data_IF_320981978396
#
_entry.id   IF_320981978396
#
_cell.length_a   1.000
_cell.length_b   1.000
_cell.length_c   1.000
_cell.angle_alpha   90.00
_cell.angle_beta   90.00
_cell.angle_gamma   90.00
#
_symmetry.space_group_name_H-M   'P 1'
#
loop_
_entity.id
_entity.type
_entity.pdbx_description
1 polymer ?
#
# COMPACT_ATOMS: atom_id res chain seq x y z
N UNK A 1 -13.91 -27.71 -25.22
CA UNK A 1 -12.50 -28.65 -24.94
C UNK A 1 -12.30 -29.00 -26.90
N UNK A 2 -11.30 -28.69 -27.70
CA UNK A 2 -9.67 -28.72 -27.16
C UNK A 2 -9.55 -29.89 -26.58
N UNK A 3 -8.17 -30.45 -27.35
CA UNK A 3 -7.71 -30.62 -28.68
C UNK A 3 -5.93 -31.27 -28.49
N UNK A 4 -5.56 -32.27 -29.03
CA UNK A 4 -3.81 -33.18 -28.57
C UNK A 4 -4.11 -34.72 -28.82
N UNK A 5 -3.44 -35.60 -29.85
CA UNK A 5 -2.90 -34.97 -30.82
C UNK A 5 -1.26 -34.91 -30.07
N UNK A 6 0.04 -35.59 -30.42
CA UNK A 6 0.48 -36.58 -31.71
C UNK A 6 1.48 -37.26 -30.99
N UNK A 7 2.56 -38.57 -30.84
CA UNK A 7 2.16 -39.75 -32.45
C UNK A 7 1.84 -41.03 -31.82
N UNK A 8 1.94 -42.18 -32.45
CA UNK A 8 2.07 -42.63 -33.97
C UNK A 8 3.62 -43.04 -33.84
N UNK A 9 3.99 -44.40 -33.93
CA UNK A 9 5.55 -45.11 -34.76
C UNK A 9 4.55 -46.24 -35.81
N UNK A 10 5.26 -46.56 -36.57
CA UNK A 10 4.83 -47.25 -37.61
C UNK A 10 5.31 -48.70 -38.09
N UNK A 11 5.14 -49.81 -38.34
CA UNK A 11 5.50 -51.36 -39.15
C UNK A 11 4.72 -52.31 -38.55
N UNK A 12 4.41 -52.89 -39.84
CA UNK A 12 4.19 -52.53 -41.27
C UNK A 12 3.04 -54.16 -41.66
N UNK A 13 2.43 -53.73 -43.12
CA UNK A 13 1.89 -54.48 -43.74
C UNK A 13 2.40 -55.31 -44.55
N UNK A 14 2.26 -56.63 -44.99
CA UNK A 14 2.03 -57.65 -45.80
C UNK A 14 0.70 -58.69 -46.48
N UNK A 15 0.47 -58.27 -47.46
CA UNK A 15 -0.64 -58.87 -47.97
C UNK A 15 -0.52 -59.53 -49.51
N UNK A 16 -0.57 -60.84 -49.71
CA UNK A 16 -1.09 -61.67 -50.65
C UNK A 16 0.01 -61.61 -52.28
N UNK A 17 0.04 -62.78 -52.37
CA UNK A 17 0.77 -63.01 -53.81
C UNK A 17 1.76 -63.67 -53.95
N UNK A 18 2.03 -64.76 -54.45
CA UNK A 18 3.93 -65.40 -54.35
C UNK A 18 3.36 -67.32 -54.08
N UNK A 19 3.80 -68.08 -55.42
CA UNK A 19 3.94 -69.46 -54.69
C UNK A 19 4.84 -70.00 -54.71
N UNK A 20 4.97 -71.52 -54.19
CA UNK A 20 6.07 -71.94 -54.24
C UNK A 20 7.68 -71.79 -53.57
N UNK A 21 8.04 -70.47 -53.19
CA UNK A 21 9.37 -70.26 -52.40
C UNK A 21 9.52 -70.40 -50.87
N UNK A 22 8.51 -70.95 -50.20
CA UNK A 22 8.24 -71.19 -48.73
C UNK A 22 9.22 -72.31 -47.85
N UNK A 23 9.42 -73.63 -48.79
CA UNK A 23 9.64 -74.73 -48.29
C UNK A 23 10.92 -75.00 -48.24
N UNK A 24 12.38 -74.17 -47.72
CA UNK A 24 13.38 -74.98 -47.48
C UNK A 24 14.07 -73.94 -46.30
N UNK A 25 13.51 -73.63 -45.07
CA UNK A 25 13.63 -72.51 -44.06
C UNK A 25 14.78 -73.21 -43.48
N UNK A 26 15.93 -73.18 -42.98
CA UNK A 26 16.46 -74.20 -42.25
C UNK A 26 16.75 -73.72 -41.40
N UNK A 27 16.87 -75.40 -40.56
CA UNK A 27 16.66 -75.51 -39.08
C UNK A 27 17.84 -74.78 -38.13
N UNK A 28 18.41 -73.96 -38.78
CA UNK A 28 19.35 -72.99 -38.01
C UNK A 28 18.71 -71.75 -37.70
N UNK A 29 17.99 -71.12 -38.89
CA UNK A 29 17.46 -70.19 -39.22
C UNK A 29 16.24 -70.30 -38.21
N UNK A 30 15.61 -71.30 -38.12
CA UNK A 30 14.22 -71.84 -37.44
C UNK A 30 14.69 -71.70 -35.34
N UNK A 31 15.94 -71.92 -35.28
CA UNK A 31 16.10 -71.74 -34.15
C UNK A 31 16.36 -69.95 -34.02
N UNK A 32 17.81 -69.18 -34.65
CA UNK A 32 18.12 -67.97 -34.49
C UNK A 32 16.63 -67.11 -34.51
N UNK A 33 15.54 -67.40 -35.19
CA UNK A 33 14.76 -66.85 -35.24
C UNK A 33 13.60 -67.21 -33.82
N UNK A 34 13.83 -68.73 -33.56
CA UNK A 34 13.10 -68.18 -32.15
C UNK A 34 14.13 -68.05 -30.84
N UNK A 35 14.87 -67.98 -31.04
CA UNK A 35 16.26 -67.57 -29.52
C UNK A 35 16.04 -65.84 -29.79
N UNK A 36 15.95 -65.35 -30.97
CA UNK A 36 15.69 -63.99 -31.19
C UNK A 36 14.28 -63.32 -31.03
N UNK A 37 13.47 -64.24 -30.96
CA UNK A 37 12.01 -64.39 -29.97
C UNK A 37 12.40 -64.22 -28.73
N UNK A 38 12.76 -65.12 -28.64
CA UNK A 38 12.41 -65.26 -26.98
C UNK A 38 13.54 -64.21 -26.32
N UNK A 39 14.43 -63.62 -26.61
CA UNK A 39 15.18 -62.36 -26.55
C UNK A 39 13.92 -61.01 -26.68
N UNK A 40 13.32 -60.87 -27.92
CA UNK A 40 12.49 -59.96 -27.29
C UNK A 40 11.48 -60.20 -26.51
N UNK A 41 10.92 -61.49 -26.08
CA UNK A 41 9.81 -61.37 -25.27
C UNK A 41 10.67 -61.27 -23.87
N UNK A 42 11.53 -61.44 -23.57
CA UNK A 42 12.37 -61.00 -22.18
C UNK A 42 12.64 -59.53 -22.16
N UNK A 43 12.71 -58.81 -23.07
CA UNK A 43 13.07 -57.10 -23.60
C UNK A 43 11.92 -56.53 -22.94
N UNK A 44 10.65 -57.33 -23.70
CA UNK A 44 9.04 -57.10 -23.39
C UNK A 44 8.70 -56.88 -22.02
N UNK A 45 9.39 -58.22 -21.05
CA UNK A 45 8.69 -58.71 -19.93
C UNK A 45 10.18 -57.58 -19.20
N UNK A 46 11.13 -57.51 -19.03
CA UNK A 46 11.95 -56.29 -18.67
C UNK A 46 11.35 -54.93 -18.52
N UNK A 47 10.91 -54.18 -19.92
CA UNK A 47 9.87 -53.11 -20.09
C UNK A 47 8.86 -52.85 -19.41
N UNK A 48 8.18 -53.88 -19.22
CA UNK A 48 6.58 -54.26 -18.75
C UNK A 48 7.20 -54.28 -17.04
N UNK A 49 8.28 -55.09 -16.62
CA UNK A 49 8.36 -54.69 -15.30
C UNK A 49 9.23 -53.63 -14.63
N UNK A 50 9.50 -52.90 -15.97
CA UNK A 50 10.21 -51.35 -15.61
C UNK A 50 8.59 -49.58 -15.36
N UNK A 51 8.34 -50.31 -16.58
CA UNK A 51 7.19 -49.65 -16.59
C UNK A 51 6.13 -49.90 -15.21
N UNK A 52 6.07 -50.67 -14.66
CA UNK A 52 5.26 -51.30 -13.19
C UNK A 52 5.53 -50.64 -12.39
N UNK A 53 7.07 -50.47 -12.22
CA UNK A 53 7.91 -50.17 -11.07
C UNK A 53 7.96 -48.20 -11.20
N UNK A 54 8.04 -48.35 -12.27
CA UNK A 54 7.54 -46.67 -12.21
C UNK A 54 6.47 -46.46 -12.12
N UNK A 55 4.94 -46.26 -12.60
CA UNK A 55 3.99 -46.15 -12.19
C UNK A 55 3.83 -46.49 -10.94
N UNK A 56 3.95 -47.92 -9.78
CA UNK A 56 3.87 -48.01 -8.63
C UNK A 56 5.05 -46.76 -8.03
N UNK A 57 5.72 -46.21 -8.33
CA UNK A 57 6.99 -44.75 -7.86
C UNK A 57 5.96 -44.18 -7.93
N UNK A 58 5.35 -43.57 -9.03
CA UNK A 58 4.53 -42.64 -8.97
C UNK A 58 3.15 -42.47 -8.63
N UNK A 59 2.57 -43.68 -8.51
CA UNK A 59 1.17 -43.71 -7.77
C UNK A 59 1.83 -43.49 -5.97
N UNK A 60 2.91 -44.00 -5.70
CA UNK A 60 3.31 -44.08 -4.50
C UNK A 60 4.00 -41.99 -3.71
N UNK A 61 4.57 -41.35 -5.06
CA UNK A 61 4.69 -40.27 -5.06
C UNK A 61 3.25 -39.42 -4.96
N UNK A 62 2.68 -39.10 -5.95
CA UNK A 62 1.08 -39.41 -5.70
C UNK A 62 0.60 -39.20 -4.41
N UNK A 63 0.59 -40.24 -3.49
CA UNK A 63 0.26 -40.97 -2.86
C UNK A 63 0.56 -39.82 -1.80
N UNK A 64 1.76 -39.85 -1.48
CA UNK A 64 2.61 -39.19 -0.33
C UNK A 64 2.35 -37.14 -0.26
N UNK A 65 2.43 -37.16 -1.90
CA UNK A 65 1.88 -35.65 -2.01
C UNK A 65 0.55 -35.82 -1.47
N UNK A 66 -0.75 -36.30 -1.69
CA UNK A 66 -1.68 -36.37 -1.33
C UNK A 66 -2.12 -36.38 0.38
N UNK A 67 -1.34 -37.10 0.95
CA UNK A 67 -1.36 -37.02 2.42
C UNK A 67 -0.88 -35.63 3.41
N UNK A 68 0.32 -35.37 2.91
CA UNK A 68 1.09 -34.38 3.10
C UNK A 68 0.46 -33.02 2.72
N UNK A 69 0.14 -32.91 2.05
CA UNK A 69 -0.62 -31.16 1.34
C UNK A 69 -1.88 -31.30 1.94
N UNK A 70 -2.81 -31.99 2.34
CA UNK A 70 -4.18 -31.45 3.29
C UNK A 70 -3.73 -31.43 4.27
N UNK A 71 -2.80 -32.14 5.16
CA UNK A 71 -2.50 -32.11 6.93
C UNK A 71 -1.79 -30.73 7.01
N UNK A 72 -0.78 -30.67 5.75
CA UNK A 72 -0.03 -29.26 6.53
C UNK A 72 -0.79 -27.86 6.29
N UNK A 73 -1.76 -28.04 5.31
CA UNK A 73 -2.90 -26.81 4.49
C UNK A 73 -4.22 -26.98 5.71
N UNK A 74 -4.52 -28.14 6.34
CA UNK A 74 -5.52 -28.07 7.56
C UNK A 74 -4.11 -27.19 9.08
N UNK A 75 -3.24 -27.77 9.34
CA UNK A 75 -2.57 -27.61 10.23
C UNK A 75 -2.36 -26.27 10.25
N UNK A 76 -1.82 -25.09 9.29
CA UNK A 76 -2.07 -23.98 9.18
C UNK A 76 -3.29 -23.21 9.23
N UNK A 77 -4.07 -23.96 9.09
CA UNK A 77 -5.51 -22.90 8.95
C UNK A 77 -6.38 -22.87 10.33
N UNK A 78 -6.08 -24.00 11.35
CA UNK A 78 -6.61 -23.90 12.14
C UNK A 78 -5.96 -22.42 12.96
N UNK A 79 -4.65 -22.55 13.30
CA UNK A 79 -4.22 -21.09 14.46
C UNK A 79 -3.96 -20.20 13.70
N UNK A 80 -4.55 -19.86 12.02
CA UNK A 80 -5.04 -18.41 10.97
C UNK A 80 -6.36 -18.38 11.72
N UNK A 81 -7.09 -19.19 12.20
CA UNK A 81 -8.24 -18.63 12.08
C UNK A 81 -8.42 -18.42 13.78
N UNK A 82 -8.17 -19.26 14.85
CA UNK A 82 -7.72 -19.05 16.09
C UNK A 82 -7.19 -17.60 16.48
N UNK A 83 -6.08 -17.25 15.71
CA UNK A 83 -5.49 -15.83 15.56
C UNK A 83 -6.53 -14.79 15.20
N UNK A 84 -7.11 -14.97 14.25
CA UNK A 84 -8.20 -14.21 13.48
C UNK A 84 -9.20 -14.08 14.47
N UNK A 85 -9.72 -14.58 15.54
CA UNK A 85 -10.77 -14.83 16.44
C UNK A 85 -10.46 -13.79 17.70
N UNK A 86 -9.52 -14.11 18.41
CA UNK A 86 -8.48 -13.39 19.61
C UNK A 86 -7.91 -11.70 18.60
N UNK A 87 -7.93 -11.46 17.60
CA UNK A 87 -8.25 -10.08 17.20
C UNK A 87 -9.00 -9.37 17.29
N UNK A 88 -10.22 -9.68 16.38
CA UNK A 88 -11.36 -9.87 16.53
C UNK A 88 -11.83 -9.58 18.22
N UNK A 89 -11.82 -10.09 18.72
CA UNK A 89 -12.10 -10.03 20.30
C UNK A 89 -11.23 -8.83 20.58
N UNK A 90 -10.32 -8.46 20.46
CA UNK A 90 -9.36 -7.05 20.91
C UNK A 90 -10.00 -5.74 20.27
N UNK A 91 -10.71 -6.12 19.03
CA UNK A 91 -11.16 -4.69 18.31
C UNK A 91 -12.31 -4.65 18.69
N UNK A 92 -12.91 -5.84 19.07
CA UNK A 92 -14.59 -6.05 19.41
C UNK A 92 -14.95 -5.09 21.13
N UNK A 93 -13.83 -5.32 21.59
CA UNK A 93 -13.74 -4.62 23.38
C UNK A 93 -13.14 -2.97 23.37
N UNK A 94 -11.92 -3.29 22.42
CA UNK A 94 -11.60 -1.71 22.50
C UNK A 94 -12.86 -0.57 21.22
N UNK A 95 -13.58 -1.17 20.76
CA UNK A 95 -14.44 0.06 20.04
C UNK A 95 -15.22 0.22 20.95
N UNK A 96 -15.58 -0.09 22.33
CA UNK A 96 -16.72 -0.10 23.07
C UNK A 96 -16.65 1.60 23.30
N UNK A 97 -18.01 2.23 22.91
CA UNK A 97 -17.97 3.68 23.09
C UNK A 97 -17.54 4.41 21.77
N UNK A 98 -16.76 3.60 20.88
CA UNK A 98 -15.52 4.56 20.12
C UNK A 98 -16.48 4.38 18.45
N UNK A 99 -17.39 3.82 18.38
CA UNK A 99 -18.80 4.08 17.31
C UNK A 99 -19.64 4.40 17.31
N UNK A 100 -20.32 5.30 15.87
CA UNK A 100 -21.84 5.81 15.81
C UNK A 100 -22.87 5.34 16.05
N UNK A 101 -22.51 3.97 15.41
CA UNK A 101 -23.65 3.07 15.64
C UNK A 101 -22.93 1.31 15.38
N UNK A 102 -23.63 0.83 16.82
CA UNK A 102 -23.22 -0.46 17.30
C UNK A 102 -23.32 -1.85 16.12
N UNK A 103 -24.54 -1.44 15.01
CA UNK A 103 -24.26 -2.32 14.24
C UNK A 103 -23.20 -3.17 13.64
N UNK A 104 -21.98 -2.44 13.08
CA UNK A 104 -20.65 -2.87 12.84
C UNK A 104 -20.13 -3.98 13.89
N UNK A 105 -19.78 -3.33 14.74
CA UNK A 105 -19.96 -4.45 16.49
C UNK A 105 -20.62 -5.34 16.23
N UNK A 106 -21.94 -5.54 16.50
CA UNK A 106 -22.74 -6.59 16.44
C UNK A 106 -22.67 -7.48 15.42
N UNK A 107 -22.39 -6.82 13.77
CA UNK A 107 -21.38 -7.94 12.96
C UNK A 107 -20.49 -8.48 13.41
N UNK A 108 -19.73 -7.84 13.72
CA UNK A 108 -18.10 -8.49 14.55
C UNK A 108 -18.55 -10.08 15.33
N UNK A 109 -19.23 -9.34 16.28
CA UNK A 109 -19.64 -10.49 17.50
C UNK A 109 -20.44 -11.66 16.80
N UNK A 110 -21.38 -11.43 15.74
CA UNK A 110 -22.05 -12.66 14.97
C UNK A 110 -21.48 -13.20 14.25
N UNK A 111 -19.98 -12.36 13.40
CA UNK A 111 -18.92 -13.54 12.93
C UNK A 111 -17.72 -14.12 13.68
N UNK A 112 -17.56 -13.87 14.96
CA UNK A 112 -17.10 -14.27 16.26
C UNK A 112 -17.64 -15.76 16.61
N UNK A 113 -18.70 -15.56 16.97
CA UNK A 113 -20.25 -16.46 17.06
C UNK A 113 -20.17 -17.70 16.13
N UNK A 114 -20.18 -17.02 14.67
CA UNK A 114 -20.32 -18.46 13.31
C UNK A 114 -19.02 -19.31 13.68
N UNK A 115 -18.19 -18.88 14.25
CA UNK A 115 -17.01 -19.88 14.24
C UNK A 115 -17.04 -21.15 14.61
N UNK A 116 -16.90 -22.06 13.66
CA UNK A 116 -17.21 -23.67 14.36
C UNK A 116 -15.65 -24.09 15.04
N UNK A 117 -16.16 -24.09 15.97
CA UNK A 117 -15.31 -24.72 17.52
C UNK A 117 -15.17 -26.38 17.54
N UNK A 118 -15.89 -27.18 16.54
CA UNK A 118 -15.46 -28.26 16.22
C UNK A 118 -14.56 -28.60 14.65
N UNK A 119 -14.38 -29.81 14.73
CA UNK A 119 -13.61 -30.19 13.06
C UNK A 119 -14.39 -29.43 12.27
N UNK A 120 -13.36 -28.38 10.96
CA UNK A 120 -13.65 -27.97 10.12
C UNK A 120 -12.69 -28.50 9.19
N UNK A 121 -13.04 -28.07 7.36
CA UNK A 121 -11.98 -28.42 6.37
C UNK A 121 -11.57 -27.20 6.39
N UNK A 122 -10.30 -26.97 5.97
CA UNK A 122 -9.34 -25.80 5.89
C UNK A 122 -9.71 -25.03 4.42
N UNK A 123 -11.00 -25.28 3.94
CA UNK A 123 -11.60 -24.56 3.04
C UNK A 123 -12.93 -23.93 4.20
N UNK A 124 -13.30 -24.18 5.07
CA UNK A 124 -14.30 -23.27 5.85
C UNK A 124 -13.64 -22.73 6.71
N UNK A 125 -12.60 -22.90 7.43
CA UNK A 125 -11.58 -22.15 8.41
C UNK A 125 -11.38 -20.69 7.50
N UNK A 126 -10.60 -20.92 6.24
CA UNK A 126 -10.11 -20.04 5.60
C UNK A 126 -11.37 -18.74 5.04
N UNK A 127 -12.64 -19.06 4.85
CA UNK A 127 -13.62 -18.45 5.01
C UNK A 127 -14.50 -17.63 6.20
N UNK A 128 -14.04 -18.46 6.67
CA UNK A 128 -13.98 -18.09 8.82
C UNK A 128 -13.32 -16.85 8.69
N UNK A 129 -12.37 -17.05 8.70
CA UNK A 129 -10.87 -16.04 8.33
C UNK A 129 -11.01 -14.84 7.68
N UNK A 130 -11.59 -15.06 6.86
CA UNK A 130 -11.72 -13.84 4.97
C UNK A 130 -12.88 -12.84 6.58
N UNK A 131 -14.31 -13.54 6.86
CA UNK A 131 -15.27 -12.69 7.35
C UNK A 131 -15.05 -12.16 8.08
N UNK A 132 -13.89 -12.31 9.52
CA UNK A 132 -13.70 -11.76 10.75
C UNK A 132 -12.93 -10.88 10.17
N UNK A 133 -11.89 -10.81 9.06
CA UNK A 133 -11.19 -9.71 8.36
C UNK A 133 -11.74 -8.74 8.09
N UNK A 134 -12.78 -8.94 7.29
CA UNK A 134 -13.85 -8.01 6.82
C UNK A 134 -14.64 -7.31 7.62
N UNK A 135 -15.05 -8.12 8.96
CA UNK A 135 -16.04 -8.06 9.54
C UNK A 135 -15.34 -6.36 10.61
N UNK A 136 -14.01 -7.36 11.13
CA UNK A 136 -12.91 -6.11 11.73
C UNK A 136 -12.91 -5.09 11.51
N UNK A 137 -12.49 -5.07 10.17
CA UNK A 137 -11.93 -3.98 9.70
C UNK A 137 -12.79 -2.85 9.04
N UNK A 138 -14.35 -3.48 9.18
CA UNK A 138 -15.45 -2.43 9.13
C UNK A 138 -15.49 -1.65 10.46
N UNK A 139 -15.17 -2.21 11.72
CA UNK A 139 -15.02 -2.15 13.01
C UNK A 139 -14.34 -0.56 12.95
N UNK A 140 -13.16 -1.02 12.62
CA UNK A 140 -11.75 -0.18 12.59
C UNK A 140 -12.08 1.32 11.85
N UNK A 141 -12.87 1.10 10.55
CA UNK A 141 -12.99 2.01 9.72
C UNK A 141 -14.09 2.94 10.41
N UNK A 142 -15.29 2.50 11.67
CA UNK A 142 -16.23 3.23 11.71
C UNK A 142 -15.73 3.47 13.13
N UNK A 143 -14.20 3.35 13.84
CA UNK A 143 -13.28 3.95 15.01
C UNK A 143 -13.03 5.42 14.23
N UNK A 144 -12.50 5.09 13.05
CA UNK A 144 -11.59 5.89 12.43
C UNK A 144 -12.69 7.17 12.40
N UNK A 145 -14.07 6.95 11.82
CA UNK A 145 -14.78 7.95 11.35
C UNK A 145 -15.32 8.59 11.86
N UNK A 146 -15.63 7.73 13.41
CA UNK A 146 -16.50 8.23 14.33
C UNK A 146 -15.20 9.61 15.42
N UNK A 147 -13.79 9.02 15.16
CA UNK A 147 -12.52 9.76 15.27
C UNK A 147 -12.94 11.17 14.54
N UNK A 148 -13.09 10.75 13.57
CA UNK A 148 -12.33 12.28 12.79
C UNK A 148 -14.28 13.46 13.12
N UNK A 149 -15.18 12.96 13.08
CA UNK A 149 -16.25 13.30 13.43
C UNK A 149 -16.30 14.05 14.49
N UNK A 150 -15.56 13.82 15.63
CA UNK A 150 -15.38 14.00 17.10
C UNK A 150 -14.47 15.10 17.13
N UNK A 151 -13.54 15.18 16.23
CA UNK A 151 -12.35 15.83 16.01
C UNK A 151 -13.01 17.43 15.42
N UNK A 152 -13.72 17.18 14.39
CA UNK A 152 -14.71 18.05 13.45
C UNK A 152 -15.74 18.83 14.53
N UNK A 153 -16.66 17.73 15.04
CA UNK A 153 -17.18 18.67 16.01
C UNK A 153 -16.03 19.79 17.40
N UNK A 154 -15.19 19.11 17.82
CA UNK A 154 -14.38 19.91 18.22
C UNK A 154 -13.57 21.38 17.99
N UNK A 155 -13.23 20.89 16.74
CA UNK A 155 -13.15 22.04 15.63
C UNK A 155 -14.12 23.38 15.02
N UNK A 156 -15.17 22.93 14.96
CA UNK A 156 -16.72 23.51 15.32
C UNK A 156 -16.77 24.50 16.23
N UNK A 157 -16.68 23.68 17.27
CA UNK A 157 -16.92 24.06 18.86
C UNK A 157 -15.87 25.30 19.11
N UNK A 158 -14.42 24.79 18.57
CA UNK A 158 -13.57 26.28 18.68
C UNK A 158 -13.76 27.05 17.86
N UNK A 159 -14.28 27.11 16.18
CA UNK A 159 -14.46 28.19 15.48
C UNK A 159 -15.30 28.98 15.85
N UNK A 160 -16.16 28.11 16.13
CA UNK A 160 -17.60 29.31 16.97
C UNK A 160 -17.23 30.13 18.20
N UNK A 161 -16.62 29.69 18.98
CA UNK A 161 -15.63 30.55 20.26
C UNK A 161 -14.83 31.50 19.91
N UNK A 162 -13.76 30.98 18.71
CA UNK A 162 -13.04 32.42 18.04
C UNK A 162 -13.94 33.31 17.11
N UNK A 163 -15.18 32.94 16.40
CA UNK A 163 -15.96 33.63 15.44
C UNK A 163 -16.27 34.55 17.02
N UNK A 164 -16.97 34.06 17.81
CA UNK A 164 -17.57 35.14 19.21
C UNK A 164 -16.75 35.86 19.82
N UNK A 165 -15.07 36.16 19.63
CA UNK A 165 -14.49 37.06 19.94
C UNK A 165 -14.65 38.52 19.52
N UNK A 166 -14.49 39.43 20.05
CA UNK A 166 -14.57 40.66 19.16
C UNK A 166 -13.40 40.83 18.48
N UNK A 167 -13.71 41.35 17.17
CA UNK A 167 -13.14 41.72 16.36
C UNK A 167 -12.73 43.33 16.67
N UNK A 168 -11.42 43.64 16.54
CA UNK A 168 -10.80 45.17 16.25
C UNK A 168 -11.03 45.73 15.36
N UNK A 169 -11.68 46.82 14.88
CA UNK A 169 -12.01 47.44 14.19
C UNK A 169 -10.80 47.90 13.49
N UNK A 170 -10.29 47.87 12.16
CA UNK A 170 -8.83 48.64 11.59
C UNK A 170 -9.12 49.07 10.09
N UNK A 171 -9.69 50.36 10.31
CA UNK A 171 -10.06 51.23 9.18
C UNK A 171 -8.70 51.83 8.49
N UNK A 172 -8.64 51.44 7.00
CA UNK A 172 -8.15 52.10 5.92
C UNK A 172 -6.86 53.26 6.64
N UNK A 173 -5.55 52.75 5.59
CA UNK A 173 -4.65 54.07 5.78
C UNK A 173 -3.67 53.35 4.53
N UNK A 174 -3.70 53.70 3.09
CA UNK A 174 -2.66 53.99 2.01
C UNK A 174 -1.94 54.85 2.65
N UNK A 175 -0.39 54.23 2.62
CA UNK A 175 0.43 55.17 3.34
C UNK A 175 2.08 54.58 4.07
N UNK A 176 3.27 54.84 2.80
CA UNK A 176 4.30 54.27 3.73
C UNK A 176 4.83 54.89 5.55
N UNK A 177 4.50 52.98 5.96
CA UNK A 177 4.95 53.04 6.86
C UNK A 177 5.68 52.07 7.84
N UNK A 178 7.00 52.16 7.71
CA UNK A 178 7.69 51.11 7.91
C UNK A 178 7.55 50.42 9.58
N UNK A 179 6.04 49.61 9.53
CA UNK A 179 6.12 48.58 10.60
C UNK A 179 7.16 47.79 10.82
N UNK A 180 7.27 47.14 12.15
CA UNK A 180 8.33 46.50 12.67
C UNK A 180 8.19 44.80 11.56
N UNK A 181 8.87 44.57 10.72
CA UNK A 181 7.96 43.66 9.55
C UNK A 181 8.28 42.26 10.60
N UNK A 182 7.55 41.87 9.86
CA UNK A 182 7.24 40.20 10.13
C UNK A 182 8.34 39.29 9.43
N UNK A 183 9.84 39.38 10.51
CA UNK A 183 10.88 38.91 10.60
C UNK A 183 10.95 37.36 10.39
N UNK A 184 11.26 36.39 9.47
CA UNK A 184 11.31 35.06 9.47
C UNK A 184 12.07 34.54 10.53
N UNK A 185 12.16 33.53 11.33
CA UNK A 185 12.84 33.18 12.74
C UNK A 185 14.27 31.96 11.80
N UNK A 186 14.00 31.64 10.72
CA UNK A 186 14.89 31.30 9.78
C UNK A 186 16.62 31.90 9.87
N UNK A 187 17.64 31.84 10.09
CA UNK A 187 18.61 31.87 9.77
C UNK A 187 19.54 31.47 9.19
N UNK A 188 19.38 30.57 8.58
CA UNK A 188 20.01 29.26 7.67
C UNK A 188 20.22 30.11 6.11
N UNK A 189 21.02 29.54 5.30
CA UNK A 189 21.17 29.30 3.86
C UNK A 189 19.79 29.16 2.84
N UNK A 190 19.41 30.04 2.08
CA UNK A 190 18.25 29.87 1.56
C UNK A 190 18.27 28.21 0.49
N UNK A 191 17.05 27.92 0.98
CA UNK A 191 16.63 26.37 0.09
C UNK A 191 15.26 27.10 -0.52
N UNK A 192 15.03 25.77 -1.42
CA UNK A 192 13.88 25.79 -2.28
C UNK A 192 13.17 25.00 -2.79
N UNK A 193 12.46 25.18 -3.25
CA UNK A 193 11.34 23.40 -3.74
C UNK A 193 12.50 22.74 -4.75
N UNK A 194 12.19 21.15 -5.19
CA UNK A 194 13.10 21.04 -5.90
C UNK A 194 12.10 20.83 -7.30
N UNK A 195 12.30 20.70 -8.40
CA UNK A 195 11.77 20.22 -9.43
C UNK A 195 11.91 18.29 -9.54
N UNK A 196 11.21 17.89 -10.66
CA UNK A 196 11.08 16.40 -10.69
C UNK A 196 12.22 15.90 -10.76
N UNK A 197 12.55 14.59 -10.39
CA UNK A 197 13.82 14.39 -10.60
C UNK A 197 13.92 13.07 -11.99
N UNK A 198 13.95 13.97 -13.06
CA UNK A 198 14.71 12.60 -14.17
C UNK A 198 15.65 11.82 -14.03
N UNK A 199 14.88 10.39 -14.12
CA UNK A 199 15.40 8.81 -14.15
C UNK A 199 15.00 8.58 -12.81
N UNK A 200 14.32 9.42 -11.95
CA UNK A 200 14.05 8.88 -10.62
C UNK A 200 13.84 7.48 -10.36
N UNK A 201 14.15 6.76 -9.41
CA UNK A 201 13.40 5.17 -8.71
C UNK A 201 12.17 5.42 -8.40
N UNK A 202 11.29 6.64 -8.13
CA UNK A 202 10.60 6.14 -6.79
C UNK A 202 10.77 6.69 -5.42
N UNK A 203 11.75 6.52 -4.89
CA UNK A 203 12.16 6.25 -3.80
C UNK A 203 12.23 7.64 -3.10
N UNK A 204 12.37 7.91 -1.85
CA UNK A 204 12.55 9.53 -0.73
C UNK A 204 13.60 10.19 -1.94
N UNK A 205 13.44 11.31 -2.28
CA UNK A 205 14.01 12.66 -2.59
C UNK A 205 14.36 11.92 -4.56
N UNK A 206 13.80 10.86 -5.31
CA UNK A 206 13.95 10.55 -5.85
C UNK A 206 12.69 10.42 -7.02
N UNK A 207 11.81 11.10 -6.66
CA UNK A 207 10.28 11.03 -7.43
C UNK A 207 10.37 11.23 -9.33
N UNK A 208 9.45 10.61 -9.87
CA UNK A 208 9.72 10.65 -11.18
C UNK A 208 8.70 12.19 -11.47
N UNK A 209 9.31 12.70 -12.79
CA UNK A 209 8.05 13.33 -13.63
C UNK A 209 6.55 13.21 -13.05
N UNK A 210 6.45 12.03 -13.62
CA UNK A 210 4.96 11.59 -13.74
C UNK A 210 3.93 10.82 -12.38
N UNK A 211 4.93 11.22 -10.59
CA UNK A 211 4.24 11.16 -9.73
C UNK A 211 4.04 12.34 -9.33
N UNK A 212 4.63 13.56 -9.84
CA UNK A 212 4.49 14.69 -9.23
C UNK A 212 3.69 15.40 -9.99
N UNK A 213 3.24 16.58 -9.32
CA UNK A 213 2.35 17.71 -10.25
C UNK A 213 2.73 19.24 -9.49
N UNK A 214 2.51 20.12 -10.34
CA UNK A 214 2.65 21.23 -10.02
C UNK A 214 1.34 21.75 -9.51
N UNK A 215 1.64 23.13 -8.26
CA UNK A 215 0.70 23.41 -8.30
C UNK A 215 0.36 24.90 -9.15
N UNK A 216 -1.10 25.14 -8.48
CA UNK A 216 -1.20 26.13 -9.91
C UNK A 216 -1.45 27.58 -9.66
N UNK A 217 -1.07 28.06 -8.26
CA UNK A 217 -1.19 29.24 -8.38
C UNK A 217 -0.41 29.95 -8.03
N UNK A 218 1.42 29.43 -7.59
CA UNK A 218 2.22 30.06 -6.95
C UNK A 218 3.64 28.94 -7.22
N UNK A 219 4.55 29.99 -7.24
CA UNK A 219 6.24 29.54 -7.64
C UNK A 219 7.33 30.03 -6.60
N UNK A 220 8.26 29.48 -6.42
CA UNK A 220 8.92 30.03 -5.43
C UNK A 220 9.85 31.59 -6.31
N UNK A 221 10.55 32.11 -4.88
CA UNK A 221 11.48 33.00 -5.22
C UNK A 221 12.07 33.05 -6.61
N UNK A 222 12.49 31.98 -7.02
CA UNK A 222 13.38 31.71 -9.03
C UNK A 222 12.44 31.66 -9.38
N UNK A 223 10.69 31.29 -9.34
CA UNK A 223 10.29 31.06 -10.46
C UNK A 223 9.65 29.55 -10.69
N UNK A 224 10.38 28.94 -9.82
CA UNK A 224 10.08 27.22 -9.91
C UNK A 224 8.76 26.91 -9.65
N UNK A 225 8.01 26.28 -10.20
CA UNK A 225 6.55 25.80 -9.14
C UNK A 225 6.59 24.71 -8.01
N UNK A 226 6.05 24.32 -7.22
CA UNK A 226 5.89 24.00 -6.16
C UNK A 226 5.54 22.38 -6.58
N UNK A 227 5.75 21.58 -6.38
CA UNK A 227 5.88 20.02 -6.95
C UNK A 227 5.47 19.21 -5.86
N UNK A 228 4.43 18.99 -5.53
CA UNK A 228 3.73 17.19 -4.67
C UNK A 228 3.43 16.21 -5.87
N UNK A 229 3.16 15.06 -4.81
CA UNK A 229 2.32 13.72 -5.24
C UNK A 229 1.32 14.39 -5.54
N UNK A 230 0.78 13.54 -7.22
CA UNK A 230 -0.15 14.64 -7.92
C UNK A 230 -1.34 14.53 -7.28
N UNK A 231 -1.68 13.44 -6.44
CA UNK A 231 -2.68 13.28 -5.27
C UNK A 231 -2.57 13.91 -4.56
N UNK A 232 -1.86 14.44 -3.87
CA UNK A 232 -1.75 15.78 -2.23
C UNK A 232 -1.70 16.81 -2.92
N UNK A 233 -1.25 17.03 -4.55
CA UNK A 233 -1.37 18.44 -5.42
C UNK A 233 -2.68 18.81 -5.28
N UNK A 234 -3.93 17.82 -6.04
CA UNK A 234 -5.01 17.84 -6.41
C UNK A 234 -6.11 18.16 -4.89
N UNK A 235 -5.13 17.67 -3.80
CA UNK A 235 -5.93 17.95 -2.30
C UNK A 235 -5.75 19.55 -2.25
N UNK A 236 -4.69 19.51 -2.20
CA UNK A 236 -4.04 20.66 -2.08
C UNK A 236 -5.09 22.04 -2.70
N UNK A 237 -4.82 21.87 -3.38
CA UNK A 237 -5.70 22.75 -4.71
C UNK A 237 -7.22 23.09 -4.17
N UNK A 238 -7.52 21.76 -3.79
CA UNK A 238 -9.12 21.76 -2.90
C UNK A 238 -9.17 22.80 -1.65
N UNK A 239 -7.85 22.80 -0.96
CA UNK A 239 -7.56 22.94 0.53
C UNK A 239 -7.72 24.88 0.20
N UNK A 240 -6.74 25.40 -1.10
CA UNK A 240 -6.30 26.45 -1.12
C UNK A 240 -7.51 27.51 -1.64
N UNK A 241 -8.47 26.64 -2.32
CA UNK A 241 -9.59 27.26 -2.65
C UNK A 241 -10.84 27.93 -1.40
N UNK A 242 -10.60 26.79 -0.33
CA UNK A 242 -11.25 26.92 0.98
C UNK A 242 -10.70 28.29 1.84
N UNK A 243 -8.91 27.82 1.85
CA UNK A 243 -8.20 29.13 2.49
C UNK A 243 -8.73 30.66 2.23
N UNK A 244 -8.40 31.08 0.73
CA UNK A 244 -8.88 31.60 0.19
C UNK A 244 -9.99 32.59 0.39
N UNK A 245 -11.19 31.43 0.14
CA UNK A 245 -12.63 31.95 0.64
C UNK A 245 -12.46 32.57 1.98
N UNK A 246 -11.72 31.73 2.98
CA UNK A 246 -11.89 32.46 4.61
C UNK A 246 -11.22 33.37 5.10
N UNK A 247 -9.96 33.00 4.02
CA UNK A 247 -8.76 34.37 4.54
C UNK A 247 -8.62 35.22 3.47
N UNK A 248 -9.40 35.71 2.27
CA UNK A 248 -9.01 36.34 1.65
C UNK A 248 -7.80 36.72 0.36
N UNK A 249 -6.93 35.48 0.80
CA UNK A 249 -5.73 35.49 0.18
C UNK A 249 -5.36 33.99 -0.01
N UNK A 250 -4.29 33.57 -1.46
CA UNK A 250 -3.96 32.68 -1.58
C UNK A 250 -2.85 31.74 -0.06
N UNK A 251 -2.67 30.39 -0.49
CA UNK A 251 -2.27 30.07 0.63
C UNK A 251 -0.44 29.77 0.48
N UNK A 252 0.06 30.62 0.89
CA UNK A 252 1.69 30.91 0.91
C UNK A 252 2.72 29.44 0.88
N UNK A 253 3.27 29.49 -0.02
CA UNK A 253 4.35 28.33 -0.10
C UNK A 253 5.83 28.64 0.25
N UNK A 254 6.77 27.63 1.16
CA UNK A 254 7.78 28.19 0.75
C UNK A 254 8.63 26.89 0.23
N UNK A 255 8.55 25.78 0.71
CA UNK A 255 9.27 24.40 0.78
C UNK A 255 7.94 23.43 0.08
N UNK A 256 8.14 22.68 -0.83
CA UNK A 256 7.04 21.14 -1.12
C UNK A 256 8.19 20.19 -1.73
N UNK A 257 8.10 19.55 -2.56
CA UNK A 257 8.95 18.22 -3.31
C UNK A 257 10.55 19.13 -2.79
N UNK A 258 11.10 17.57 -1.91
CA UNK A 258 12.82 18.29 -2.26
C UNK A 258 13.15 16.58 -2.51
N UNK A 259 14.13 17.20 -3.31
CA UNK A 259 14.84 16.17 -4.18
C UNK A 259 16.23 15.80 -2.85
N UNK A 260 16.88 14.64 -3.36
CA UNK A 260 17.68 14.19 -2.54
C UNK A 260 19.27 14.69 -2.02
N UNK A 261 19.61 15.20 -2.99
CA UNK A 261 21.00 16.01 -3.12
C UNK A 261 20.83 16.95 -2.37
N UNK A 262 19.54 17.79 -2.62
CA UNK A 262 18.97 18.96 -1.88
C UNK A 262 18.69 18.94 -0.55
N UNK A 263 18.21 17.12 0.03
CA UNK A 263 18.14 16.70 1.42
C UNK A 263 19.83 16.84 1.69
N UNK A 264 20.50 16.18 0.88
CA UNK A 264 22.07 16.09 1.70
C UNK A 264 22.46 17.52 2.08
N UNK A 265 22.22 18.50 1.38
CA UNK A 265 22.89 20.15 1.32
C UNK A 265 22.00 21.02 2.07
N UNK A 266 20.49 20.26 2.96
CA UNK A 266 20.10 20.91 3.62
C UNK A 266 20.68 20.44 5.25
N UNK A 267 20.78 18.83 5.04
CA UNK A 267 21.56 18.03 6.67
C UNK A 267 22.84 18.67 6.41
N UNK A 268 23.83 18.93 5.67
CA UNK A 268 24.89 19.44 5.67
C UNK A 268 25.06 21.03 6.56
N UNK A 269 23.84 21.83 5.74
CA UNK A 269 24.01 23.43 6.72
C UNK A 269 23.24 23.20 8.04
N UNK A 270 21.98 22.77 7.96
CA UNK A 270 21.18 22.61 9.32
C UNK A 270 21.64 21.69 10.44
N UNK A 271 22.69 20.64 9.97
CA UNK A 271 22.83 19.88 11.13
C UNK A 271 21.19 18.87 11.38
N UNK A 272 21.25 18.55 12.76
CA UNK A 272 20.31 17.76 13.17
C UNK A 272 18.86 18.50 12.87
N UNK A 273 18.44 19.51 12.42
CA UNK A 273 17.01 20.25 12.49
C UNK A 273 16.25 19.36 11.02
N UNK A 274 17.11 19.64 10.06
CA UNK A 274 16.76 18.56 8.77
C UNK A 274 17.29 17.16 8.57
N UNK A 275 16.39 16.60 8.35
CA UNK A 275 16.13 15.12 8.17
C UNK A 275 17.22 14.32 7.07
N UNK A 276 17.60 13.13 7.89
CA UNK A 276 18.50 12.56 7.04
C UNK A 276 17.90 12.19 5.92
N UNK A 277 19.20 11.98 4.99
CA UNK A 277 18.82 12.22 3.51
C UNK A 277 17.89 10.85 3.23
N UNK A 278 17.12 10.72 2.39
CA UNK A 278 16.22 9.57 1.95
C UNK A 278 15.17 9.23 3.35
N UNK A 279 14.59 9.95 4.41
CA UNK A 279 14.00 9.98 5.53
C UNK A 279 12.99 11.00 5.40
N UNK A 280 13.00 12.11 4.33
CA UNK A 280 12.26 13.61 5.09
C UNK A 280 10.72 12.83 4.22
N UNK A 281 9.78 13.86 4.90
CA UNK A 281 8.19 13.60 4.21
C UNK A 281 8.25 14.71 2.93
N UNK A 282 9.31 15.74 2.99
CA UNK A 282 9.35 16.51 1.52
C UNK A 282 9.91 15.17 0.52
N UNK A 283 10.91 14.43 0.67
CA UNK A 283 11.16 13.22 -0.29
C UNK A 283 10.14 12.29 -0.54
N UNK A 284 8.62 12.21 -0.24
CA UNK A 284 8.10 11.25 -0.26
C UNK A 284 6.98 12.17 -1.75
N UNK A 285 7.09 13.98 -1.64
CA UNK A 285 5.95 14.55 -2.03
C UNK A 285 5.22 14.98 -1.28
N UNK A 286 4.73 14.28 -0.35
CA UNK A 286 4.13 14.72 0.62
C UNK A 286 4.04 15.56 1.79
N UNK A 287 4.76 16.49 1.81
CA UNK A 287 4.66 17.55 2.96
C UNK A 287 5.04 18.81 2.30
N UNK A 288 4.29 19.83 2.44
CA UNK A 288 4.89 21.04 1.95
C UNK A 288 5.08 21.79 3.95
N UNK A 289 6.25 22.95 3.51
CA UNK A 289 6.28 24.06 4.73
C UNK A 289 5.41 25.27 4.03
N UNK A 290 4.78 25.90 5.14
CA UNK A 290 4.28 27.37 4.48
C UNK A 290 5.39 28.46 5.09
N UNK A 291 5.39 29.81 4.70
CA UNK A 291 6.31 30.37 5.01
C UNK A 291 6.81 30.84 6.82
N UNK A 292 8.06 30.44 7.33
CA UNK A 292 8.47 30.72 8.39
C UNK A 292 8.02 32.12 8.65
N UNK A 293 7.20 32.49 8.88
CA UNK A 293 6.65 34.08 9.50
C UNK A 293 5.86 34.07 10.58
N UNK A 294 6.01 34.41 12.08
CA UNK A 294 5.49 34.17 13.02
C UNK A 294 4.22 34.79 13.23
N UNK A 295 3.99 36.23 12.62
CA UNK A 295 2.91 36.91 12.67
C UNK A 295 1.68 36.64 11.79
N UNK A 296 2.29 35.33 10.69
CA UNK A 296 1.12 35.20 9.36
C UNK A 296 0.83 33.64 9.61
N UNK A 297 2.11 32.95 9.86
CA UNK A 297 1.85 31.01 9.97
C UNK A 297 2.21 30.60 11.37
N UNK A 298 2.76 31.55 12.30
CA UNK A 298 3.16 31.11 13.91
C UNK A 298 1.85 30.65 14.76
N UNK A 299 2.72 29.71 15.60
CA UNK A 299 1.28 29.44 16.61
C UNK A 299 -0.05 29.35 16.75
N UNK A 300 0.09 30.89 17.07
CA UNK A 300 -1.32 31.51 17.34
C UNK A 300 -1.26 32.60 16.57
N UNK A 301 -1.20 32.21 15.18
CA UNK A 301 -2.01 32.91 13.86
C UNK A 301 -3.29 32.77 13.60
N UNK A 302 -4.44 33.17 13.04
CA UNK A 302 -5.23 32.97 11.96
C UNK A 302 -5.04 31.94 11.02
N UNK A 303 -4.09 31.82 10.09
CA UNK A 303 -3.88 30.99 9.13
C UNK A 303 -3.76 29.94 9.58
N UNK A 304 -2.64 29.51 10.32
CA UNK A 304 -2.10 28.30 11.16
C UNK A 304 -3.36 27.52 11.87
N UNK A 305 -4.24 28.68 12.32
CA UNK A 305 -4.79 28.34 13.26
C UNK A 305 -6.67 27.55 12.60
N UNK A 306 -6.83 28.18 11.45
CA UNK A 306 -7.47 27.78 10.01
C UNK A 306 -6.91 26.05 9.28
N UNK A 307 -5.68 26.68 9.17
CA UNK A 307 -5.37 25.06 8.57
C UNK A 307 -4.79 23.90 9.81
N UNK A 308 -4.99 24.36 10.43
CA UNK A 308 -5.57 23.14 11.42
C UNK A 308 -6.58 22.59 11.83
N UNK A 309 -7.44 23.51 11.29
CA UNK A 309 -8.59 22.87 11.73
C UNK A 309 -9.37 22.30 10.46
N UNK A 310 -8.92 23.11 9.51
CA UNK A 310 -10.02 22.92 7.94
C UNK A 310 -8.83 21.92 7.21
N UNK A 311 -7.43 21.85 7.42
CA UNK A 311 -6.27 21.22 6.44
C UNK A 311 -7.20 19.49 6.22
N UNK A 312 -7.21 19.05 7.81
CA UNK A 312 -7.51 17.61 7.73
C UNK A 312 -8.63 17.03 6.43
N UNK A 313 -10.08 18.17 6.69
CA UNK A 313 -11.02 17.84 5.32
C UNK A 313 -10.23 17.52 4.26
N UNK A 314 -9.46 17.72 3.96
CA UNK A 314 -8.26 17.73 2.37
C UNK A 314 -7.74 16.82 2.83
N UNK A 315 -7.16 16.15 3.69
CA UNK A 315 -6.09 15.07 3.54
C UNK A 315 -4.77 15.67 4.46
N UNK A 316 -4.14 17.03 4.52
CA UNK A 316 -3.43 17.92 5.31
C UNK A 316 -3.49 17.86 6.63
N UNK A 317 -3.12 17.45 7.55
CA UNK A 317 -2.37 17.57 8.65
C UNK A 317 -1.47 18.71 8.90
N UNK A 318 -1.40 18.67 10.60
CA UNK A 318 0.17 19.63 11.17
C UNK A 318 0.32 18.11 12.18
N UNK A 319 1.52 17.37 11.45
CA UNK A 319 1.26 16.18 12.21
C UNK A 319 1.71 16.49 13.87
N UNK A 320 1.25 15.49 14.93
CA UNK A 320 1.96 15.55 16.22
C UNK A 320 3.21 16.29 16.76
N UNK A 321 4.51 15.75 15.63
CA UNK A 321 5.46 15.64 16.32
C UNK A 321 6.13 17.09 15.91
N UNK A 322 5.07 17.68 15.01
CA UNK A 322 5.66 19.31 14.52
C UNK A 322 5.22 20.17 15.41
N UNK A 323 3.89 19.80 16.15
CA UNK A 323 2.72 21.12 16.32
C UNK A 323 4.01 20.96 18.36
N UNK A 324 3.42 21.97 19.09
CA UNK A 324 4.34 23.24 19.66
C UNK A 324 4.87 22.25 21.04
N UNK A 325 3.67 20.77 21.03
CA UNK A 325 4.83 20.77 22.18
C UNK A 325 5.55 18.98 21.79
N UNK A 326 5.60 18.99 20.77
CA UNK A 326 5.78 17.43 19.47
C UNK A 326 7.93 17.43 19.61
N UNK A 327 8.44 16.35 19.60
CA UNK A 327 9.86 16.27 19.30
C UNK A 327 10.13 17.14 18.55
N UNK A 328 9.89 17.59 17.71
CA UNK A 328 10.42 18.48 16.59
C UNK A 328 9.29 20.00 16.71
N UNK A 329 9.15 20.86 17.43
CA UNK A 329 8.11 22.07 16.59
C UNK A 329 8.12 22.99 15.30
N UNK A 330 7.42 22.28 14.46
CA UNK A 330 7.84 22.99 13.54
C UNK A 330 6.10 23.60 12.67
N UNK A 331 5.81 25.03 13.08
CA UNK A 331 4.50 25.40 12.99
C UNK A 331 4.08 25.60 11.38
N UNK A 332 5.50 25.51 10.48
CA UNK A 332 5.12 25.69 9.22
C UNK A 332 5.01 24.70 7.98
N UNK A 333 4.95 23.10 8.99
CA UNK A 333 5.21 22.13 8.49
C UNK A 333 4.04 20.95 8.15
N UNK A 334 3.16 20.73 7.43
CA UNK A 334 2.03 19.81 7.05
C UNK A 334 2.64 18.83 6.20
N UNK A 335 1.47 17.80 6.43
CA UNK A 335 1.81 16.34 5.90
C UNK A 335 0.31 16.18 4.97
N UNK A 336 0.62 15.46 3.66
CA UNK A 336 -0.68 14.52 3.27
C UNK A 336 -0.86 12.90 3.87
N UNK A 337 -2.47 12.35 4.16
CA UNK A 337 -2.22 11.74 4.85
C UNK A 337 -3.09 10.47 3.79
N UNK A 338 -3.81 11.59 2.83
CA UNK A 338 -5.56 10.49 2.31
C UNK A 338 -6.49 11.78 2.27
#
# INVERSE_FOLDING_TARGET
MRRAAVAAVTAASFALGGGAGAWAWSVAQQREAADARLQAQERVDEAVGAAHAEAAAAGAAVGLLGASGTDVVLAAARPALDAEVEASRTVLDESDGQVADDTVRLALAAAIDAVPGGPASAAAMRAATARLVDARSAVEEAVGARREATEAEAAAAAAAAAAAAPQADTAGGDGDAAAAGCGTTYSGPAFYTSTPTEGGDGSNGRLTPQMLSAVSWTVDSRGTPFYLRADATAALERLNVAFRAALGHDLALDLAYRDYDTQVAMRAALGSVAAVPGTSSHGTGLALDVPELPCTYGWDSPARAWLVANGPAYGWVSPSWAQRGGSNPEYWHYEFRG
#
